data_IF_929640550228
#
_entry.id   IF_929640550228
#
_cell.length_a   1.000
_cell.length_b   1.000
_cell.length_c   1.000
_cell.angle_alpha   90.00
_cell.angle_beta   90.00
_cell.angle_gamma   90.00
#
_symmetry.space_group_name_H-M   'P 1'
#
loop_
_entity.id
_entity.type
_entity.pdbx_description
1 polymer ?
#
# COMPACT_ATOMS: atom_id res chain seq x y z
N UNK A 1 -4.44 -33.26 -1.05
CA UNK A 1 -4.19 -31.77 -2.31
C UNK A 1 -4.51 -30.47 -2.08
N UNK A 2 -3.62 -29.92 -1.33
CA UNK A 2 -3.34 -28.77 -0.52
C UNK A 2 -2.17 -28.07 -1.42
N UNK A 3 -2.71 -26.93 -1.82
CA UNK A 3 -1.67 -25.44 -2.18
C UNK A 3 -1.76 -24.51 -2.83
N UNK A 4 -3.21 -23.86 -2.76
CA UNK A 4 -3.65 -23.20 -3.77
C UNK A 4 -3.29 -21.60 -3.54
N UNK A 5 -2.61 -21.36 -2.34
CA UNK A 5 -2.81 -19.82 -1.81
C UNK A 5 -1.10 -19.85 -1.40
N UNK A 6 -0.17 -20.25 -1.42
CA UNK A 6 1.08 -20.43 -0.58
C UNK A 6 2.20 -19.34 -0.42
N UNK A 7 2.71 -18.75 -1.76
CA UNK A 7 3.73 -17.77 -1.66
C UNK A 7 3.27 -16.40 -1.32
N UNK A 8 2.46 -16.17 -2.53
CA UNK A 8 1.79 -14.80 -1.74
C UNK A 8 1.56 -14.61 -0.29
N UNK A 9 0.63 -15.35 0.35
CA UNK A 9 0.29 -15.11 1.74
C UNK A 9 1.30 -15.63 2.67
N UNK A 10 2.14 -16.38 2.40
CA UNK A 10 3.46 -16.60 3.36
C UNK A 10 3.80 -15.11 3.62
N UNK A 11 4.22 -14.52 2.16
CA UNK A 11 5.39 -13.59 2.28
C UNK A 11 4.23 -12.17 2.84
N UNK A 12 3.16 -12.15 2.46
CA UNK A 12 2.26 -11.01 3.34
C UNK A 12 2.57 -11.64 4.37
N UNK A 13 2.48 -12.50 5.34
CA UNK A 13 2.19 -13.10 6.52
C UNK A 13 3.97 -13.07 7.26
N UNK A 14 4.83 -12.90 6.60
CA UNK A 14 5.90 -12.45 7.38
C UNK A 14 6.63 -11.49 7.24
N UNK A 15 5.56 -10.22 6.73
CA UNK A 15 5.61 -9.17 6.63
C UNK A 15 4.91 -8.17 8.32
N UNK A 16 3.98 -8.80 9.00
CA UNK A 16 3.57 -8.30 10.17
C UNK A 16 4.24 -8.44 11.21
N UNK A 17 4.15 -8.08 12.23
CA UNK A 17 5.36 -7.44 12.95
C UNK A 17 5.47 -9.17 13.92
N UNK A 18 6.70 -9.84 13.47
CA UNK A 18 7.49 -11.05 14.21
C UNK A 18 7.93 -10.59 15.11
N UNK A 19 7.32 -11.13 16.69
CA UNK A 19 7.60 -11.27 17.50
C UNK A 19 8.71 -12.03 17.78
N UNK A 20 10.17 -11.44 17.26
CA UNK A 20 11.13 -12.11 18.00
C UNK A 20 10.86 -13.36 19.41
N UNK A 21 11.99 -13.73 19.55
CA UNK A 21 12.21 -15.19 20.10
C UNK A 21 12.03 -16.61 19.74
N UNK A 22 12.15 -17.14 18.01
CA UNK A 22 12.42 -18.32 18.25
C UNK A 22 13.60 -18.73 17.55
N UNK A 23 14.54 -19.53 17.90
CA UNK A 23 15.59 -20.14 17.33
C UNK A 23 14.99 -21.32 16.53
N UNK A 24 14.81 -21.59 15.37
CA UNK A 24 14.09 -21.17 13.94
C UNK A 24 14.94 -22.93 13.53
N UNK A 25 14.82 -23.67 14.11
CA UNK A 25 14.54 -24.97 13.40
C UNK A 25 13.11 -25.65 12.98
N UNK A 26 12.71 -25.63 11.64
CA UNK A 26 12.02 -26.34 10.50
C UNK A 26 11.01 -26.79 11.86
N UNK A 27 9.76 -26.00 11.46
CA UNK A 27 8.55 -25.82 11.14
C UNK A 27 7.68 -24.82 11.48
N UNK A 28 7.58 -23.87 11.17
CA UNK A 28 6.76 -22.56 11.42
C UNK A 28 5.32 -22.45 10.75
N UNK A 29 4.41 -22.51 12.22
CA UNK A 29 3.24 -22.27 11.49
C UNK A 29 3.11 -20.51 11.42
N UNK A 30 2.76 -20.20 10.90
CA UNK A 30 2.12 -18.58 10.87
C UNK A 30 0.97 -18.48 11.20
N UNK A 31 0.98 -17.14 12.39
CA UNK A 31 -0.30 -17.49 12.87
C UNK A 31 -1.26 -15.92 11.97
N UNK A 32 -2.54 -16.39 11.65
CA UNK A 32 -3.43 -15.27 10.99
C UNK A 32 -3.65 -14.16 12.08
N UNK A 33 -3.23 -14.14 13.39
CA UNK A 33 -3.39 -13.21 14.30
C UNK A 33 -3.09 -11.66 14.14
N UNK A 34 -2.20 -11.76 13.38
CA UNK A 34 -1.42 -10.27 12.75
C UNK A 34 -1.76 -9.76 11.88
N UNK A 35 -2.82 -10.23 10.75
CA UNK A 35 -3.48 -9.79 9.82
C UNK A 35 -3.57 -7.76 9.99
N UNK A 36 -3.81 -7.12 9.12
CA UNK A 36 -4.02 -5.83 9.38
C UNK A 36 -5.31 -6.02 10.11
N UNK A 37 -5.92 -5.30 11.22
CA UNK A 37 -7.61 -4.97 11.58
C UNK A 37 -8.09 -4.31 10.76
N UNK A 38 -9.60 -4.58 10.37
CA UNK A 38 -10.72 -3.64 9.88
C UNK A 38 -10.83 -4.27 8.38
N UNK A 39 -10.34 -5.56 7.89
CA UNK A 39 -10.13 -5.70 6.71
C UNK A 39 -10.53 -7.23 6.44
N UNK A 40 -11.62 -7.70 7.53
CA UNK A 40 -12.09 -9.16 7.56
C UNK A 40 -12.26 -10.40 6.50
N UNK A 41 -12.80 -10.10 5.43
CA UNK A 41 -12.61 -10.51 3.80
C UNK A 41 -11.05 -10.73 2.93
N UNK A 42 -10.32 -9.54 3.13
CA UNK A 42 -8.91 -9.86 3.26
C UNK A 42 -8.32 -11.07 3.84
N UNK A 43 -8.49 -10.70 5.45
CA UNK A 43 -7.76 -11.31 6.36
C UNK A 43 -8.10 -12.88 5.93
N UNK A 44 -9.51 -12.80 5.99
CA UNK A 44 -10.38 -14.62 5.93
C UNK A 44 -9.54 -14.87 4.39
N UNK A 45 -9.73 -14.60 3.70
CA UNK A 45 -9.06 -15.08 1.84
C UNK A 45 -7.40 -15.37 2.20
N UNK A 46 -6.61 -14.44 3.05
CA UNK A 46 -5.58 -15.00 3.48
C UNK A 46 -5.34 -15.87 4.70
N UNK A 47 -6.52 -16.33 5.52
CA UNK A 47 -6.21 -17.52 6.57
C UNK A 47 -6.79 -18.67 5.48
N UNK A 48 -7.78 -18.43 4.93
CA UNK A 48 -7.78 -19.90 4.66
C UNK A 48 -6.72 -20.41 3.50
N UNK A 49 -5.52 -19.15 3.31
CA UNK A 49 -3.85 -19.74 2.04
C UNK A 49 -3.13 -20.46 2.48
N UNK A 50 -3.34 -20.25 4.17
CA UNK A 50 -2.21 -20.68 5.03
C UNK A 50 -1.87 -22.21 5.62
N UNK A 51 -2.49 -22.59 4.97
CA UNK A 51 -2.53 -24.16 5.71
C UNK A 51 -0.88 -24.88 5.17
N UNK A 52 -0.13 -24.76 6.14
CA UNK A 52 1.62 -25.28 6.40
C UNK A 52 2.21 -25.24 4.91
N UNK A 53 3.11 -24.70 5.84
CA UNK A 53 4.42 -23.80 4.55
C UNK A 53 5.37 -24.16 4.96
N UNK A 54 6.09 -25.16 3.90
CA UNK A 54 7.76 -25.67 4.75
C UNK A 54 8.96 -24.66 3.89
N UNK A 55 9.76 -24.09 4.80
CA UNK A 55 10.45 -23.00 4.41
C UNK A 55 11.74 -23.44 4.93
N UNK A 56 13.19 -23.31 4.18
CA UNK A 56 14.34 -23.72 4.75
C UNK A 56 15.27 -22.20 4.28
N UNK A 57 16.44 -22.27 5.12
CA UNK A 57 17.32 -20.97 5.13
C UNK A 57 17.06 -19.63 5.40
N UNK A 58 15.64 -19.48 6.12
CA UNK A 58 15.38 -18.20 6.79
C UNK A 58 16.52 -17.36 7.13
N UNK A 59 16.70 -16.09 6.19
CA UNK A 59 17.34 -14.64 6.52
C UNK A 59 16.82 -13.61 6.82
N UNK A 60 17.01 -13.08 7.80
CA UNK A 60 16.24 -11.78 8.32
C UNK A 60 17.25 -10.75 8.75
N UNK A 61 16.86 -9.36 7.66
CA UNK A 61 17.10 -8.24 8.27
C UNK A 61 16.05 -7.12 8.53
N UNK A 62 16.53 -6.19 9.42
CA UNK A 62 15.62 -4.98 9.42
C UNK A 62 16.52 -4.14 9.50
N UNK A 63 15.63 -2.87 8.69
CA UNK A 63 16.68 -1.73 8.33
C UNK A 63 17.14 -1.26 9.76
N UNK A 64 17.70 0.14 9.35
CA UNK A 64 18.40 0.65 10.25
C UNK A 64 17.43 1.69 11.49
N UNK A 65 16.33 1.95 10.83
CA UNK A 65 15.39 2.73 10.77
C UNK A 65 13.97 2.18 11.28
N UNK A 66 14.17 0.38 11.04
CA UNK A 66 12.89 -0.38 11.36
C UNK A 66 11.67 -0.31 10.51
N UNK A 67 12.02 0.43 9.73
CA UNK A 67 10.47 0.67 9.13
C UNK A 67 10.69 0.00 7.07
N UNK A 68 11.59 -0.91 7.72
CA UNK A 68 11.86 -1.75 6.42
C UNK A 68 12.84 -3.29 7.19
N UNK A 69 12.04 -4.20 6.36
CA UNK A 69 12.43 -5.70 7.01
C UNK A 69 12.47 -6.19 5.52
N UNK A 70 13.88 -6.99 5.45
CA UNK A 70 14.07 -8.21 4.49
C UNK A 70 14.36 -9.20 4.82
N UNK A 71 13.33 -10.55 3.97
CA UNK A 71 13.64 -11.49 4.35
C UNK A 71 13.81 -12.40 2.97
N UNK A 72 14.92 -13.51 3.29
CA UNK A 72 15.37 -14.64 2.27
C UNK A 72 14.99 -15.58 2.86
N UNK A 73 14.30 -16.57 2.22
CA UNK A 73 14.12 -17.92 2.19
C UNK A 73 13.72 -18.46 0.83
N UNK A 74 13.88 -20.07 1.03
CA UNK A 74 13.99 -21.23 0.16
C UNK A 74 12.83 -21.78 0.43
N UNK A 75 12.12 -22.38 -0.38
CA UNK A 75 10.94 -23.67 -0.05
C UNK A 75 12.03 -25.16 -0.49
N UNK A 76 11.07 -26.03 0.26
CA UNK A 76 11.54 -26.92 0.02
C UNK A 76 9.99 -27.67 -0.18
N UNK A 77 10.21 -29.35 -1.61
CA UNK A 77 9.19 -29.33 -1.80
C UNK A 77 9.62 -30.29 -3.69
N UNK A 78 8.98 -31.10 -3.81
CA UNK A 78 9.41 -31.05 -5.26
C UNK A 78 8.58 -31.22 -6.41
N UNK A 79 6.94 -30.83 -5.69
CA UNK A 79 5.84 -30.65 -6.61
C UNK A 79 5.83 -29.45 -7.27
N UNK A 80 5.58 -28.99 -8.85
CA UNK A 80 5.13 -27.44 -9.31
C UNK A 80 3.77 -27.26 -8.39
N UNK A 81 4.02 -26.07 -7.61
CA UNK A 81 3.52 -25.51 -7.25
C UNK A 81 2.06 -25.03 -7.45
N UNK A 82 1.21 -25.08 -7.57
CA UNK A 82 0.34 -24.25 -8.44
C UNK A 82 -0.86 -24.03 -7.25
N UNK A 83 -1.17 -22.52 -7.56
CA UNK A 83 -1.77 -21.84 -6.51
C UNK A 83 -2.91 -21.02 -7.03
N UNK A 84 -4.38 -21.14 -6.87
CA UNK A 84 -5.28 -20.73 -7.19
C UNK A 84 -5.91 -19.73 -6.49
N UNK A 85 -6.21 -18.56 -7.17
CA UNK A 85 -6.47 -17.25 -6.69
C UNK A 85 -8.02 -17.66 -7.07
N UNK A 86 -9.25 -17.68 -5.59
CA UNK A 86 -10.23 -17.74 -6.16
C UNK A 86 -11.24 -16.97 -6.38
N UNK A 87 -12.49 -17.51 -6.59
CA UNK A 87 -13.27 -17.06 -7.79
C UNK A 87 -12.58 -15.88 -9.04
N UNK A 88 -11.43 -15.98 -8.96
CA UNK A 88 -10.94 -15.74 -10.12
C UNK A 88 -10.43 -17.07 -11.45
N UNK A 89 -10.26 -17.87 -10.88
CA UNK A 89 -9.23 -18.83 -11.74
C UNK A 89 -7.77 -18.51 -12.32
N UNK A 90 -7.68 -17.80 -11.78
CA UNK A 90 -5.69 -17.34 -12.36
C UNK A 90 -5.43 -18.70 -11.28
N UNK A 91 -4.31 -19.69 -12.08
CA UNK A 91 -3.34 -20.20 -11.21
C UNK A 91 -2.23 -19.56 -11.73
N UNK A 92 -1.45 -19.47 -10.33
CA UNK A 92 -0.29 -19.13 -9.93
C UNK A 92 0.88 -20.53 -9.82
N UNK A 93 1.37 -20.90 -11.10
CA UNK A 93 2.28 -22.24 -11.32
C UNK A 93 4.03 -21.90 -11.29
N UNK A 94 4.66 -22.24 -10.35
CA UNK A 94 6.21 -21.73 -10.30
C UNK A 94 7.08 -23.34 -10.57
N UNK A 95 7.42 -23.33 -11.61
CA UNK A 95 8.56 -24.46 -12.02
C UNK A 95 8.92 -25.42 -10.66
N UNK A 96 8.52 -26.44 -10.89
CA UNK A 96 9.13 -27.15 -10.29
C UNK A 96 10.27 -27.58 -10.05
N UNK A 97 10.64 -28.10 -8.95
CA UNK A 97 12.09 -28.06 -8.79
C UNK A 97 12.95 -29.01 -9.65
N UNK A 98 13.86 -28.75 -10.11
CA UNK A 98 14.24 -29.94 -11.48
C UNK A 98 14.91 -30.68 -10.88
N UNK A 99 14.98 -32.20 -11.02
CA UNK A 99 15.53 -33.57 -10.57
C UNK A 99 15.21 -33.53 -9.09
N UNK A 100 13.85 -34.34 -8.95
CA UNK A 100 13.80 -34.96 -7.53
C UNK A 100 13.27 -36.25 -7.42
N UNK A 101 13.88 -37.36 -7.59
CA UNK A 101 13.84 -38.79 -7.15
C UNK A 101 13.26 -38.83 -5.25
N UNK A 102 13.80 -37.32 -4.74
CA UNK A 102 13.73 -37.82 -2.83
C UNK A 102 12.93 -35.84 -2.91
N UNK A 103 11.77 -36.08 -2.74
CA UNK A 103 10.74 -34.77 -2.50
C UNK A 103 11.42 -33.85 -1.23
N UNK A 104 12.10 -34.17 -0.53
CA UNK A 104 12.13 -33.63 1.04
C UNK A 104 13.86 -33.57 0.85
N UNK A 105 14.23 -33.46 -0.56
CA UNK A 105 15.42 -32.73 -0.27
C UNK A 105 15.78 -31.46 -1.55
N UNK A 106 15.05 -31.75 -2.42
CA UNK A 106 14.66 -30.22 -3.70
C UNK A 106 14.63 -28.98 -2.81
N UNK A 107 15.75 -27.78 -2.96
CA UNK A 107 15.05 -26.48 -2.63
C UNK A 107 14.70 -25.60 -4.12
N UNK A 108 13.77 -24.65 -3.76
CA UNK A 108 13.26 -23.70 -4.62
C UNK A 108 14.87 -22.83 -4.72
N UNK A 109 14.55 -21.71 -5.97
CA UNK A 109 15.36 -20.69 -6.18
C UNK A 109 14.96 -19.80 -4.54
N UNK A 110 15.96 -18.96 -4.55
CA UNK A 110 15.59 -17.90 -2.88
C UNK A 110 14.72 -17.22 -3.57
N UNK A 111 13.94 -17.34 -2.66
CA UNK A 111 12.58 -16.17 -2.93
C UNK A 111 13.40 -14.78 -1.70
N UNK A 112 12.83 -13.67 -2.42
CA UNK A 112 13.29 -12.65 -1.41
C UNK A 112 12.21 -12.08 -1.16
N UNK A 113 12.08 -10.83 0.15
CA UNK A 113 10.67 -9.90 0.33
C UNK A 113 11.13 -8.67 0.68
N UNK A 114 11.02 -7.17 0.40
CA UNK A 114 10.89 -6.48 1.40
C UNK A 114 9.83 -5.72 1.75
N UNK A 115 9.41 -6.04 3.04
CA UNK A 115 8.30 -5.08 3.41
C UNK A 115 8.79 -3.68 3.93
N UNK A 116 8.01 -2.62 3.88
CA UNK A 116 8.66 -1.41 3.82
C UNK A 116 7.30 -0.89 5.04
N UNK A 117 6.84 -0.26 6.10
CA UNK A 117 6.31 0.71 6.78
C UNK A 117 6.75 1.90 6.77
N UNK A 118 7.22 2.89 6.33
CA UNK A 118 7.78 3.83 6.26
C UNK A 118 7.29 4.95 7.84
N UNK A 119 5.84 4.60 7.95
CA UNK A 119 5.72 5.00 9.56
C UNK A 119 5.97 4.66 10.74
N UNK A 120 7.09 3.17 10.69
CA UNK A 120 7.21 3.06 11.52
C UNK A 120 8.70 3.70 11.96
N UNK A 121 9.39 4.49 11.19
CA UNK A 121 10.72 4.95 11.25
C UNK A 121 10.61 6.05 12.29
N UNK A 122 9.20 6.81 12.53
CA UNK A 122 9.48 8.04 13.32
C UNK A 122 8.59 7.56 14.37
N UNK A 123 7.77 6.62 14.73
CA UNK A 123 7.13 5.96 15.64
C UNK A 123 7.05 5.06 16.06
N UNK A 124 6.52 4.21 17.17
CA UNK A 124 6.36 3.07 17.90
C UNK A 124 4.63 2.92 17.14
N UNK A 125 4.18 2.92 15.77
CA UNK A 125 2.83 3.29 15.32
C UNK A 125 1.97 2.10 14.77
N UNK A 126 0.72 2.17 15.54
CA UNK A 126 0.10 0.97 14.87
C UNK A 126 -1.14 1.53 13.74
N UNK A 127 -1.05 0.85 12.45
CA UNK A 127 -1.77 1.38 11.36
C UNK A 127 -3.42 1.37 11.89
N UNK A 128 -4.06 1.04 12.57
CA UNK A 128 -5.28 1.04 13.28
C UNK A 128 -5.43 2.89 13.83
N UNK A 129 -4.21 3.22 14.17
CA UNK A 129 -4.86 4.95 15.18
C UNK A 129 -4.91 5.75 14.18
N UNK A 130 -4.64 5.26 12.79
CA UNK A 130 -4.54 6.72 11.30
C UNK A 130 -6.04 7.39 11.54
N UNK A 131 -5.97 8.59 12.00
CA UNK A 131 -7.03 9.12 11.49
C UNK A 131 -7.02 9.62 10.46
N UNK A 132 -7.69 9.14 8.94
CA UNK A 132 -7.95 9.34 8.00
C UNK A 132 -8.80 11.14 7.42
N UNK A 133 -8.54 11.69 6.69
CA UNK A 133 -9.53 13.03 6.69
C UNK A 133 -9.60 13.77 7.48
N UNK A 134 -8.43 13.90 8.67
CA UNK A 134 -8.55 14.64 9.67
C UNK A 134 -7.27 15.69 9.43
N UNK A 135 -7.04 16.89 9.36
CA UNK A 135 -6.21 18.00 8.23
C UNK A 135 -4.93 18.36 9.94
N UNK A 136 -6.00 18.16 11.40
CA UNK A 136 -5.29 18.65 12.08
C UNK A 136 -4.76 17.52 13.02
N UNK A 137 -5.02 16.56 12.88
CA UNK A 137 -4.24 14.96 13.21
C UNK A 137 -2.30 14.98 11.85
N UNK A 138 -3.20 15.57 10.90
CA UNK A 138 -2.30 14.90 9.84
C UNK A 138 -1.25 16.21 9.64
N UNK A 139 -1.28 17.38 10.37
CA UNK A 139 -0.51 18.78 10.75
C UNK A 139 0.79 18.24 11.96
N UNK A 140 -0.05 17.72 12.82
CA UNK A 140 0.53 17.16 14.02
C UNK A 140 1.33 15.81 13.91
N UNK A 141 1.01 14.90 13.03
CA UNK A 141 2.05 13.70 12.27
C UNK A 141 2.79 14.22 11.73
N UNK A 142 2.71 15.19 10.40
CA UNK A 142 3.72 15.82 9.48
C UNK A 142 4.70 16.17 10.67
N UNK A 143 4.31 17.50 11.77
CA UNK A 143 5.49 17.49 12.52
C UNK A 143 6.09 16.78 13.32
N UNK A 144 5.38 15.58 13.65
CA UNK A 144 6.02 14.45 14.51
C UNK A 144 7.10 14.01 13.55
N UNK A 145 6.66 13.20 12.19
CA UNK A 145 7.90 12.68 11.17
C UNK A 145 8.92 13.96 10.84
N UNK A 146 8.66 15.25 10.91
CA UNK A 146 9.81 15.81 10.44
C UNK A 146 10.76 16.05 12.08
N UNK A 147 9.95 15.63 13.13
CA UNK A 147 10.73 15.93 14.77
C UNK A 147 10.72 17.56 14.87
N UNK A 148 9.78 18.13 14.36
CA UNK A 148 9.85 19.61 14.82
C UNK A 148 9.47 20.07 16.38
N UNK A 149 10.43 20.32 16.93
CA UNK A 149 10.17 20.94 18.17
C UNK A 149 9.31 22.18 18.28
N UNK A 150 8.54 22.34 19.19
CA UNK A 150 7.10 23.76 19.26
C UNK A 150 8.13 25.11 18.78
N UNK A 151 9.51 25.61 18.99
CA UNK A 151 10.34 26.59 18.67
C UNK A 151 10.35 26.63 17.29
N UNK A 152 10.60 25.39 16.45
CA UNK A 152 10.83 25.35 15.57
C UNK A 152 9.55 25.20 14.36
N UNK A 153 8.30 25.02 14.74
CA UNK A 153 7.15 25.00 14.70
C UNK A 153 6.42 26.70 14.52
N UNK A 154 7.43 27.37 15.46
CA UNK A 154 6.83 28.81 15.75
C UNK A 154 7.49 29.38 15.05
N UNK A 155 9.14 29.30 14.44
CA UNK A 155 10.04 29.85 13.48
C UNK A 155 9.35 29.50 12.42
N UNK A 156 8.77 28.34 12.02
CA UNK A 156 7.85 27.95 10.57
C UNK A 156 6.75 29.07 10.29
N UNK A 157 5.90 28.89 11.55
CA UNK A 157 4.49 29.66 11.28
C UNK A 157 5.17 31.16 11.27
N UNK A 158 5.75 31.76 11.66
CA UNK A 158 6.64 33.19 11.67
C UNK A 158 7.35 33.44 10.37
N UNK A 159 8.24 32.76 10.13
CA UNK A 159 8.80 33.36 8.74
C UNK A 159 8.01 32.83 7.45
N UNK A 160 7.28 31.59 7.13
CA UNK A 160 6.36 31.13 6.44
C UNK A 160 4.98 31.71 5.99
N UNK A 161 4.55 32.38 7.28
CA UNK A 161 2.98 31.80 7.00
C UNK A 161 2.72 33.25 6.86
N UNK A 162 3.62 34.50 7.43
CA UNK A 162 3.25 36.18 7.99
C UNK A 162 4.79 36.58 7.04
N UNK A 163 4.48 37.82 6.49
CA UNK A 163 5.09 38.83 5.96
C UNK A 163 5.50 39.95 6.63
N UNK A 164 6.20 40.69 6.18
CA UNK A 164 6.73 42.24 6.83
C UNK A 164 7.84 42.16 7.85
N UNK A 165 8.36 42.84 8.24
CA UNK A 165 9.34 42.98 9.01
C UNK A 165 9.24 42.15 10.56
N UNK A 166 10.09 41.84 11.38
CA UNK A 166 10.06 41.04 12.08
C UNK A 166 9.46 41.48 13.52
N UNK A 167 9.24 42.63 13.77
CA UNK A 167 8.35 43.03 15.12
C UNK A 167 7.12 43.53 14.95
N UNK A 168 6.60 43.48 13.14
CA UNK A 168 5.16 44.04 12.30
C UNK A 168 4.96 42.21 12.82
N UNK A 169 5.38 41.35 12.00
CA UNK A 169 5.10 39.77 12.23
C UNK A 169 4.46 39.60 13.87
N UNK A 170 5.97 39.71 14.54
CA UNK A 170 5.23 39.26 16.02
C UNK A 170 3.91 39.63 16.12
N UNK A 171 4.09 41.04 16.08
CA UNK A 171 2.59 41.59 16.70
C UNK A 171 1.21 41.28 15.67
N UNK A 172 1.44 40.88 14.80
CA UNK A 172 0.46 39.96 14.02
C UNK A 172 0.00 38.57 14.09
N UNK A 173 1.14 38.06 14.60
CA UNK A 173 1.00 36.56 14.99
C UNK A 173 0.60 36.21 16.33
N UNK A 174 0.57 37.39 17.79
CA UNK A 174 0.05 37.25 18.49
C UNK A 174 -1.49 38.10 18.35
N UNK A 175 -1.66 38.76 17.56
CA UNK A 175 -2.78 39.25 17.22
C UNK A 175 -3.92 38.41 17.24
N UNK A 176 -3.20 37.74 15.89
CA UNK A 176 -3.98 36.19 15.36
C UNK A 176 -4.19 35.36 16.28
N UNK A 177 -3.42 34.96 17.00
CA UNK A 177 -3.61 33.92 17.97
C UNK A 177 -4.46 34.42 19.20
N UNK A 178 -4.15 35.48 19.77
CA UNK A 178 -5.52 36.21 20.81
C UNK A 178 -6.71 36.22 20.17
N UNK A 179 -6.75 36.34 18.61
CA UNK A 179 -8.21 36.80 18.04
C UNK A 179 -8.72 34.79 18.12
N UNK A 180 -8.12 34.35 17.72
CA UNK A 180 -8.65 32.75 17.63
C UNK A 180 -8.73 31.80 18.55
N UNK A 181 -7.33 32.10 19.19
CA UNK A 181 -8.12 31.39 20.68
C UNK A 181 -8.38 32.17 21.89
N UNK A 182 -9.26 33.13 21.77
CA UNK A 182 -9.80 33.73 23.16
C UNK A 182 -8.61 34.24 24.08
N UNK A 183 -7.51 34.76 23.74
CA UNK A 183 -6.48 34.87 24.86
C UNK A 183 -5.98 36.57 24.63
N UNK A 184 -5.09 37.06 25.66
CA UNK A 184 -5.10 38.37 26.10
C UNK A 184 -3.54 38.49 26.45
N UNK A 185 -2.57 37.50 25.00
CA UNK A 185 -1.42 37.45 25.38
C UNK A 185 -0.47 39.43 24.69
N UNK A 186 0.34 39.86 25.26
CA UNK A 186 0.91 40.54 25.27
C UNK A 186 2.10 40.52 24.38
N UNK A 187 2.38 41.52 23.28
CA UNK A 187 3.81 41.17 22.48
C UNK A 187 4.99 41.67 23.31
N UNK A 188 6.44 41.11 23.84
CA UNK A 188 7.46 41.60 24.61
C UNK A 188 7.92 43.37 24.14
N UNK A 189 8.05 43.75 24.88
CA UNK A 189 8.45 44.96 24.82
C UNK A 189 9.94 44.73 23.88
N UNK A 190 10.53 45.44 22.83
CA UNK A 190 12.18 45.66 22.31
C UNK A 190 11.79 44.56 21.16
N UNK A 191 13.24 44.61 20.86
CA UNK A 191 13.60 43.58 19.97
C UNK A 191 12.95 41.60 20.16
N UNK A 192 12.18 41.46 19.43
CA UNK A 192 11.90 39.93 19.16
C UNK A 192 12.35 39.06 18.82
N UNK A 193 12.72 37.92 19.54
CA UNK A 193 13.08 36.96 18.43
C UNK A 193 11.78 35.72 19.29
N UNK A 194 11.92 34.69 18.56
CA UNK A 194 11.71 33.61 18.28
C UNK A 194 11.42 32.63 19.63
N UNK A 195 12.80 32.53 20.63
CA UNK A 195 12.79 32.14 22.07
C UNK A 195 12.03 32.95 22.94
N UNK A 196 12.19 34.43 22.84
CA UNK A 196 10.83 34.89 23.47
C UNK A 196 9.39 34.74 23.13
N UNK A 197 9.27 34.65 21.76
CA UNK A 197 7.82 34.24 21.96
C UNK A 197 7.41 32.46 22.85
N UNK A 198 8.39 31.56 22.12
CA UNK A 198 8.25 30.84 22.67
C UNK A 198 7.96 30.33 24.08
N UNK A 199 8.69 31.45 24.71
CA UNK A 199 8.54 31.00 26.34
C UNK A 199 7.10 31.66 26.73
N UNK A 200 6.81 32.98 25.97
CA UNK A 200 5.47 33.48 26.14
C UNK A 200 4.09 32.43 25.67
N UNK A 201 4.56 31.82 24.72
CA UNK A 201 3.29 30.66 24.41
C UNK A 201 3.78 29.42 25.58
N UNK A 202 4.47 29.53 25.62
CA UNK A 202 4.53 28.43 26.87
C UNK A 202 3.86 28.49 28.43
N UNK A 203 4.47 29.70 28.45
CA UNK A 203 3.31 30.37 29.88
C UNK A 203 1.81 30.60 29.80
N UNK A 204 1.67 30.91 28.38
CA UNK A 204 -0.23 30.42 27.89
C UNK A 204 -0.77 29.48 27.73
N UNK A 205 -0.28 28.47 27.10
CA UNK A 205 -0.68 27.54 26.71
C UNK A 205 0.58 25.83 27.40
N UNK A 206 -0.21 25.10 27.50
CA UNK A 206 0.59 24.35 27.81
C UNK A 206 1.38 23.49 26.73
N UNK A 207 2.79 22.98 27.05
CA UNK A 207 3.74 22.03 25.88
C UNK A 207 2.94 21.09 25.18
N UNK A 208 2.65 20.91 23.96
CA UNK A 208 2.28 19.98 23.04
C UNK A 208 0.69 20.65 22.73
N UNK A 209 0.28 21.59 23.22
CA UNK A 209 -0.80 22.45 22.51
C UNK A 209 -0.36 23.93 21.79
N UNK A 210 0.46 23.59 21.71
CA UNK A 210 1.15 25.26 20.67
C UNK A 210 0.89 24.80 19.17
N UNK A 211 0.97 23.08 18.98
CA UNK A 211 0.90 22.68 17.50
C UNK A 211 -1.01 22.66 17.48
N UNK A 212 -1.68 22.72 18.09
CA UNK A 212 -2.71 22.52 18.00
C UNK A 212 -3.10 24.16 17.94
N UNK A 213 -2.45 24.93 18.47
CA UNK A 213 -2.40 26.60 18.29
C UNK A 213 -2.33 27.33 17.23
N UNK A 214 -0.96 26.31 16.66
CA UNK A 214 -0.76 26.79 15.13
C UNK A 214 -1.37 26.78 14.18
N UNK A 215 -2.04 25.11 14.21
CA UNK A 215 -3.04 24.47 13.28
C UNK A 215 -4.32 25.71 12.97
N UNK A 216 -4.17 25.55 14.90
CA UNK A 216 -6.45 26.62 14.23
C UNK A 216 -5.94 28.38 14.15
N UNK A 217 -4.99 28.61 14.20
CA UNK A 217 -4.76 30.09 14.04
C UNK A 217 -3.78 30.23 12.31
N UNK A 218 -3.47 29.34 12.13
CA UNK A 218 -2.59 29.53 10.63
C UNK A 218 -2.59 28.35 9.38
N UNK A 219 -3.59 27.45 10.13
CA UNK A 219 -3.37 26.63 9.08
C UNK A 219 -4.94 26.38 8.59
N UNK A 220 -5.30 25.99 9.50
CA UNK A 220 -6.98 26.05 9.34
C UNK A 220 -7.40 27.31 8.88
N UNK A 221 -8.36 26.74 6.80
CA UNK A 221 -8.45 27.47 6.26
C UNK A 221 -10.44 27.76 6.79
N UNK A 222 -11.36 28.10 5.71
CA UNK A 222 -12.67 28.39 5.79
C UNK A 222 -13.13 27.15 5.02
N UNK A 223 -12.64 26.53 4.28
CA UNK A 223 -12.45 25.20 3.88
C UNK A 223 -11.50 23.90 3.87
N UNK A 224 -11.58 22.63 3.47
CA UNK A 224 -10.98 21.90 3.25
C UNK A 224 -9.81 22.02 2.52
N UNK A 225 -10.26 22.98 1.07
CA UNK A 225 -8.93 23.36 -0.04
C UNK A 225 -8.32 24.29 0.68
N UNK A 226 -8.72 25.46 1.30
CA UNK A 226 -8.41 26.05 2.09
C UNK A 226 -7.26 25.92 2.82
N UNK A 227 -7.32 24.76 3.42
CA UNK A 227 -6.36 24.38 4.68
C UNK A 227 -5.42 23.26 4.32
N UNK A 228 -5.79 22.48 3.27
CA UNK A 228 -5.00 21.82 2.32
C UNK A 228 -3.91 22.82 2.07
N UNK A 229 -3.94 23.87 1.24
CA UNK A 229 -3.11 24.72 0.68
C UNK A 229 -2.13 25.38 1.84
N UNK A 230 -2.57 25.70 2.94
CA UNK A 230 -1.92 26.48 3.80
C UNK A 230 -1.15 25.37 4.80
N UNK A 231 -1.40 23.99 4.87
CA UNK A 231 -1.16 22.40 5.22
C UNK A 231 0.47 22.69 4.34
N UNK A 232 -0.17 22.53 2.98
CA UNK A 232 1.13 22.21 2.08
C UNK A 232 2.01 23.27 1.82
N UNK A 233 1.77 24.68 2.26
CA UNK A 233 2.64 25.54 2.21
C UNK A 233 3.27 25.85 3.43
N UNK A 234 3.16 25.18 4.46
CA UNK A 234 3.88 25.28 5.93
C UNK A 234 5.11 24.21 5.75
N UNK A 235 4.59 22.92 4.99
CA UNK A 235 6.23 22.25 4.73
C UNK A 235 6.54 22.27 3.86
N UNK A 236 5.89 23.23 2.71
CA UNK A 236 6.94 23.17 1.28
C UNK A 236 8.31 23.11 1.12
N UNK A 237 8.91 23.89 2.59
CA UNK A 237 10.54 24.00 2.75
C UNK A 237 11.24 23.02 3.14
N UNK A 238 10.09 21.53 3.31
CA UNK A 238 10.45 20.37 4.20
C UNK A 238 10.74 19.28 2.98
N UNK A 239 12.20 18.59 3.20
CA UNK A 239 12.42 18.02 1.64
C UNK A 239 11.42 16.58 2.07
N UNK A 240 10.93 16.08 2.89
CA UNK A 240 9.69 15.23 3.08
C UNK A 240 8.30 14.97 2.60
N UNK A 241 8.24 16.98 2.21
CA UNK A 241 6.67 17.07 1.30
C UNK A 241 6.57 18.02 0.78
N UNK A 242 8.10 18.27 -0.11
CA UNK A 242 7.98 19.29 -0.86
C UNK A 242 7.31 19.62 -2.17
N UNK A 243 6.92 18.26 -2.41
CA UNK A 243 6.37 18.20 -3.70
C UNK A 243 5.36 17.50 -3.89
N UNK A 244 4.70 16.72 -2.35
CA UNK A 244 3.51 16.13 -1.98
C UNK A 244 2.50 16.73 -1.38
N UNK A 245 1.48 17.01 -1.90
CA UNK A 245 0.47 16.90 -0.82
C UNK A 245 0.14 16.08 0.72
N UNK A 246 0.82 16.98 1.26
CA UNK A 246 0.94 16.31 2.52
C UNK A 246 -0.01 15.20 3.48
N UNK A 247 -1.12 15.63 3.10
CA UNK A 247 -2.32 13.97 3.57
C UNK A 247 -2.25 13.11 2.99
N UNK A 248 -1.88 13.20 1.60
CA UNK A 248 -1.82 11.92 0.99
C UNK A 248 -0.55 11.28 0.70
N UNK A 249 0.49 12.14 1.30
CA UNK A 249 1.93 11.70 1.42
C UNK A 249 1.87 10.92 2.91
N UNK A 250 1.33 11.26 4.30
CA UNK A 250 1.10 10.71 5.34
C UNK A 250 0.33 9.64 5.21
N UNK A 251 -0.93 9.54 4.13
CA UNK A 251 -1.58 8.18 3.75
C UNK A 251 -0.40 7.14 2.95
N UNK A 252 0.13 7.84 2.03
CA UNK A 252 0.76 6.54 1.79
C UNK A 252 1.90 6.51 2.43
N UNK A 253 2.86 6.75 3.39
CA UNK A 253 3.42 6.26 4.26
C UNK A 253 2.65 5.73 5.45
N UNK A 254 1.46 5.42 6.20
CA UNK A 254 0.46 4.89 6.76
C UNK A 254 0.38 3.63 5.69
N UNK A 255 0.47 3.43 4.48
CA UNK A 255 -0.05 2.26 3.33
C UNK A 255 1.53 1.20 3.38
N UNK A 256 1.06 -0.19 4.14
CA UNK A 256 2.15 -0.96 3.98
C UNK A 256 2.51 -1.42 1.96
N UNK A 257 3.90 -1.80 2.47
CA UNK A 257 4.14 -2.11 1.01
C UNK A 257 5.06 -3.78 1.12
N UNK A 258 5.18 -4.34 -0.06
CA UNK A 258 5.77 -6.01 -0.15
C UNK A 258 6.37 -5.67 -1.71
N UNK A 259 7.71 -5.68 -1.54
CA UNK A 259 8.17 -5.87 -3.25
C UNK A 259 8.72 -7.42 -2.83
N UNK A 260 8.32 -7.74 -3.75
CA UNK A 260 8.52 -9.22 -3.51
C UNK A 260 9.74 -9.77 -4.94
N UNK A 261 10.86 -10.75 -4.90
CA UNK A 261 11.64 -11.29 -5.91
C UNK A 261 11.03 -12.80 -5.68
N UNK A 262 11.08 -13.40 -6.82
CA UNK A 262 10.92 -14.86 -6.78
C UNK A 262 11.89 -15.86 -7.25
N UNK A 263 13.11 -15.24 -7.59
CA UNK A 263 14.42 -15.63 -7.73
C UNK A 263 14.54 -16.42 -8.79
N UNK A 264 13.15 -16.78 -9.37
CA UNK A 264 13.41 -17.59 -10.90
C UNK A 264 11.65 -16.97 -11.33
N UNK A 265 11.80 -17.48 -12.84
CA UNK A 265 10.26 -17.33 -13.23
C UNK A 265 9.58 -17.86 -12.88
N UNK A 266 8.28 -17.36 -12.50
CA UNK A 266 7.06 -17.99 -12.06
C UNK A 266 5.99 -17.53 -13.22
N UNK A 267 4.64 -18.22 -13.12
CA UNK A 267 4.11 -18.00 -13.99
C UNK A 267 2.27 -17.83 -13.74
N UNK A 268 1.11 -16.79 -14.36
CA UNK A 268 0.19 -16.74 -13.95
C UNK A 268 -0.61 -17.55 -15.15
N UNK A 269 -0.66 -18.92 -14.81
CA UNK A 269 -2.30 -19.63 -15.85
C UNK A 269 -3.38 -18.56 -16.11
N UNK A 270 -3.40 -17.94 -16.87
CA UNK A 270 -4.91 -17.29 -17.38
C UNK A 270 -5.80 -17.93 -18.23
N UNK A 271 -7.37 -18.20 -17.32
CA UNK A 271 -8.10 -19.64 -18.21
C UNK A 271 -8.61 -18.87 -19.40
N UNK A 272 -8.59 -19.28 -20.47
CA UNK A 272 -9.52 -19.16 -21.64
C UNK A 272 -10.44 -17.78 -21.45
N UNK A 273 -11.11 -18.02 -20.69
CA UNK A 273 -12.43 -16.82 -20.04
C UNK A 273 -12.19 -15.57 -20.16
N UNK A 274 -10.86 -15.39 -20.01
CA UNK A 274 -10.23 -14.26 -19.94
C UNK A 274 -9.01 -13.46 -20.78
N UNK A 275 -8.55 -14.63 -21.74
CA UNK A 275 -7.30 -14.54 -22.30
C UNK A 275 -7.21 -15.55 -23.42
N UNK A 276 -7.60 -15.52 -24.47
CA UNK A 276 -7.24 -16.34 -25.33
C UNK A 276 -6.39 -16.49 -26.27
N UNK A 277 -5.60 -17.51 -26.87
CA UNK A 277 -4.18 -17.21 -27.65
C UNK A 277 -4.72 -16.23 -28.84
N UNK A 278 -4.11 -16.08 -29.78
CA UNK A 278 -4.13 -15.39 -31.21
C UNK A 278 -4.38 -17.33 -32.49
N UNK A 279 -5.03 -17.27 -33.03
CA UNK A 279 -5.50 -18.48 -33.45
C UNK A 279 -3.99 -19.80 -33.70
N UNK A 280 -3.06 -19.11 -34.37
CA UNK A 280 -1.19 -19.53 -34.71
C UNK A 280 -1.13 -20.28 -34.19
N UNK A 281 -1.59 -20.33 -32.81
CA UNK A 281 -1.47 -22.46 -32.23
C UNK A 281 -2.84 -22.96 -31.38
N UNK A 282 -2.32 -23.99 -30.85
CA UNK A 282 -3.24 -25.36 -30.75
C UNK A 282 -4.04 -24.58 -29.70
N UNK A 283 -5.63 -24.64 -30.06
CA UNK A 283 -6.38 -23.97 -29.23
C UNK A 283 -6.75 -24.78 -27.67
N UNK A 284 -5.80 -25.50 -26.95
CA UNK A 284 -5.51 -26.00 -25.83
C UNK A 284 -3.99 -25.26 -25.34
N UNK A 285 -3.72 -24.06 -26.36
CA UNK A 285 -2.39 -23.12 -25.59
C UNK A 285 -3.18 -22.13 -24.50
N UNK A 286 -3.14 -22.33 -23.26
CA UNK A 286 -3.38 -21.42 -22.26
C UNK A 286 -2.33 -20.17 -22.43
N UNK A 287 -2.70 -19.09 -22.47
CA UNK A 287 -1.79 -17.77 -22.13
C UNK A 287 -1.67 -17.86 -21.15
N UNK A 288 0.11 -17.71 -20.45
CA UNK A 288 0.65 -17.17 -19.77
C UNK A 288 1.58 -16.08 -19.42
N UNK A 289 1.15 -15.77 -17.83
CA UNK A 289 2.07 -14.19 -17.27
C UNK A 289 3.38 -14.95 -16.65
N UNK A 290 4.08 -14.57 -17.70
CA UNK A 290 5.62 -15.05 -16.87
C UNK A 290 6.18 -13.96 -16.19
N UNK A 291 6.28 -14.11 -15.16
CA UNK A 291 7.04 -12.76 -14.23
C UNK A 291 8.02 -13.44 -12.42
N UNK A 292 8.82 -12.77 -12.82
CA UNK A 292 10.00 -12.61 -11.91
C UNK A 292 9.74 -11.40 -10.68
N UNK A 293 9.11 -10.26 -10.36
CA UNK A 293 8.88 -9.49 -9.58
C UNK A 293 7.39 -9.19 -9.07
N UNK A 294 6.91 -9.25 -7.81
CA UNK A 294 5.57 -9.03 -7.95
C UNK A 294 5.43 -8.26 -6.68
N UNK A 295 4.54 -6.89 -6.64
CA UNK A 295 4.26 -5.94 -5.03
C UNK A 295 2.92 -6.30 -4.63
N UNK A 296 3.23 -6.32 -3.03
CA UNK A 296 1.67 -5.80 -2.62
C UNK A 296 1.74 -4.50 -1.69
N UNK A 297 1.05 -3.79 -2.24
CA UNK A 297 0.57 -2.59 -1.34
C UNK A 297 -0.80 -2.69 -0.44
N UNK A 298 -0.92 -2.37 0.75
CA UNK A 298 -2.16 -2.02 0.98
C UNK A 298 -2.49 -0.65 1.30
N UNK A 299 -3.80 -0.07 0.79
CA UNK A 299 -4.41 0.97 1.14
C UNK A 299 -5.73 0.62 1.78
N UNK A 300 -4.63 1.23 3.14
CA UNK A 300 -5.20 1.08 4.53
C UNK A 300 -6.81 1.61 4.55
N UNK A 301 -6.53 3.24 3.94
CA UNK A 301 -8.26 3.96 3.49
C UNK A 301 -9.18 3.12 3.18
N UNK A 302 -8.68 2.89 1.82
CA UNK A 302 -9.83 2.10 0.58
C UNK A 302 -10.11 0.42 1.08
N UNK A 303 -9.46 -0.33 2.68
CA UNK A 303 -9.34 -1.24 3.22
C UNK A 303 -9.83 -2.54 1.43
N UNK A 304 -8.34 -1.81 0.99
CA UNK A 304 -8.28 -3.03 0.08
C UNK A 304 -6.22 -3.55 -0.76
N UNK A 305 -6.18 -4.54 -0.97
CA UNK A 305 -5.05 -5.47 -1.26
C UNK A 305 -4.73 -4.97 -2.63
N UNK A 306 -3.79 -4.59 -2.94
CA UNK A 306 -3.24 -4.59 -4.59
C UNK A 306 -2.21 -5.82 -4.91
N UNK A 307 -1.97 -6.83 -5.19
CA UNK A 307 -1.01 -7.67 -5.92
C UNK A 307 -0.56 -7.56 -7.34
N UNK A 308 -0.02 -6.71 -7.85
CA UNK A 308 0.84 -6.55 -8.95
C UNK A 308 2.04 -7.66 -9.30
N UNK A 309 2.01 -7.69 -10.59
CA UNK A 309 2.69 -8.49 -11.00
C UNK A 309 3.20 -8.25 -12.11
N UNK A 310 4.91 -8.03 -12.30
CA UNK A 310 5.77 -7.38 -13.30
C UNK A 310 6.40 -8.50 -14.34
N UNK A 311 5.80 -8.54 -15.64
CA UNK A 311 6.23 -9.72 -16.07
C UNK A 311 6.04 -9.14 -17.78
N UNK A 312 5.41 -10.67 -18.26
CA UNK A 312 4.75 -10.65 -19.77
C UNK A 312 4.31 -11.83 -20.21
N UNK A 313 3.34 -11.72 -20.80
CA UNK A 313 2.86 -13.10 -21.55
C UNK A 313 3.70 -13.64 -22.33
N UNK A 314 3.79 -14.96 -22.15
CA UNK A 314 4.34 -16.06 -22.91
C UNK A 314 4.30 -15.70 -24.63
N UNK A 315 3.16 -15.07 -25.08
CA UNK A 315 2.22 -14.79 -26.44
C UNK A 315 1.36 -14.06 -26.67
N UNK A 316 1.02 -13.52 -27.18
CA UNK A 316 -0.29 -12.66 -27.60
C UNK A 316 -1.19 -13.01 -27.57
N UNK A 317 -2.18 -12.36 -26.69
CA UNK A 317 -3.77 -12.78 -26.84
C UNK A 317 -4.48 -11.66 -27.13
N UNK A 318 -6.03 -12.15 -27.16
CA UNK A 318 -7.10 -11.76 -27.47
C UNK A 318 -7.84 -11.69 -25.39
N UNK A 319 -7.84 -10.63 -25.09
CA UNK A 319 -7.66 -10.30 -23.71
C UNK A 319 -9.71 -9.50 -23.87
N UNK A 320 -10.20 -10.18 -22.88
CA UNK A 320 -12.14 -9.73 -22.87
C UNK A 320 -11.87 -8.57 -22.34
N UNK A 321 -11.60 -7.29 -23.05
CA UNK A 321 -12.20 -5.79 -22.53
C UNK A 321 -11.82 -4.97 -21.52
N UNK A 322 -11.59 -3.82 -21.51
CA UNK A 322 -12.15 -2.30 -20.64
C UNK A 322 -12.83 -1.92 -20.80
N UNK A 323 -13.61 -1.18 -19.85
CA UNK A 323 -14.63 -0.02 -20.49
C UNK A 323 -14.02 1.27 -20.02
N UNK A 324 -13.97 2.18 -20.55
CA UNK A 324 -12.99 3.88 -20.01
C UNK A 324 -14.38 4.42 -19.79
N UNK A 325 -14.79 5.23 -18.61
CA UNK A 325 -15.75 6.49 -18.39
C UNK A 325 -14.90 7.43 -19.32
N UNK A 326 -15.64 8.40 -20.22
CA UNK A 326 -15.83 9.60 -20.98
C UNK A 326 -16.83 10.29 -20.03
N UNK A 327 -16.59 11.35 -20.21
CA UNK A 327 -17.41 12.68 -19.64
C UNK A 327 -17.47 13.42 -20.94
N UNK A 328 -18.95 13.53 -21.75
CA UNK A 328 -18.76 14.96 -22.71
C UNK A 328 -19.10 15.87 -21.87
N UNK A 329 -18.12 17.02 -21.69
CA UNK A 329 -18.13 18.06 -21.48
C UNK A 329 -19.66 18.99 -21.89
N UNK A 330 -19.42 18.89 -23.22
CA UNK A 330 -20.36 19.52 -23.90
C UNK A 330 -22.08 18.80 -23.66
N UNK A 331 -22.28 17.77 -23.10
CA UNK A 331 -23.55 16.78 -23.19
C UNK A 331 -24.07 16.52 -21.43
N UNK A 332 -23.08 16.82 -20.69
CA UNK A 332 -23.10 16.64 -18.99
C UNK A 332 -23.14 14.91 -18.87
N UNK A 333 -23.13 14.34 -19.85
CA UNK A 333 -23.31 12.76 -19.46
C UNK A 333 -21.86 11.79 -19.56
N UNK A 334 -22.16 11.07 -18.70
CA UNK A 334 -20.55 10.22 -18.88
C UNK A 334 -21.36 8.75 -19.43
N UNK A 335 -20.60 8.80 -20.41
CA UNK A 335 -20.60 7.51 -21.01
C UNK A 335 -19.35 6.09 -20.88
N UNK A 336 -19.68 5.00 -20.87
CA UNK A 336 -19.00 3.75 -20.46
C UNK A 336 -18.39 3.17 -21.89
N UNK A 337 -17.67 3.48 -22.38
CA UNK A 337 -17.20 3.05 -23.44
C UNK A 337 -16.11 1.70 -23.75
N UNK A 338 -16.86 0.98 -24.39
CA UNK A 338 -15.47 -0.02 -24.27
C UNK A 338 -13.97 0.34 -25.39
N UNK A 339 -13.20 0.38 -24.02
CA UNK A 339 -11.46 0.55 -24.67
C UNK A 339 -11.34 -0.50 -25.59
N UNK A 340 -10.97 -0.69 -26.79
CA UNK A 340 -10.03 -1.47 -27.27
C UNK A 340 -10.75 -2.57 -27.36
N UNK A 341 -11.53 -2.98 -28.44
CA UNK A 341 -11.17 -4.82 -29.05
C UNK A 341 -10.16 -4.66 -29.97
N UNK A 342 -9.00 -5.39 -29.06
CA UNK A 342 -7.82 -5.56 -30.05
C UNK A 342 -8.03 -6.64 -31.40
N UNK A 343 -7.81 -6.01 -32.67
CA UNK A 343 -8.06 -6.40 -34.02
C UNK A 343 -6.81 -7.81 -33.84
N UNK A 344 -5.41 -7.16 -33.09
CA UNK A 344 -4.23 -7.79 -33.38
C UNK A 344 -4.26 -8.42 -31.70
N UNK A 345 -3.35 -9.21 -31.43
CA UNK A 345 -3.15 -9.83 -30.00
C UNK A 345 -2.16 -9.14 -29.32
N UNK A 346 -2.74 -8.84 -28.65
CA UNK A 346 -1.87 -7.89 -27.32
C UNK A 346 -0.94 -8.50 -25.96
N UNK A 347 0.34 -7.90 -25.88
CA UNK A 347 1.22 -8.99 -24.57
C UNK A 347 1.04 -8.01 -24.06
N UNK A 348 0.54 -8.47 -22.73
CA UNK A 348 0.64 -7.83 -21.20
C UNK A 348 1.74 -7.30 -20.42
N UNK A 349 2.37 -6.67 -19.58
CA UNK A 349 3.29 -6.57 -19.11
C UNK A 349 3.24 -6.41 -17.30
N UNK A 350 2.25 -6.11 -17.19
CA UNK A 350 1.63 -6.01 -15.78
C UNK A 350 0.60 -7.20 -15.70
N UNK A 351 0.01 -7.68 -14.56
CA UNK A 351 -1.20 -7.99 -14.22
C UNK A 351 -1.16 -7.42 -12.64
N UNK A 352 -2.50 -7.17 -12.38
CA UNK A 352 -2.68 -6.37 -11.16
C UNK A 352 -4.38 -6.88 -10.61
N UNK A 353 -3.99 -7.49 -9.18
CA UNK A 353 -5.23 -8.10 -8.73
C UNK A 353 -5.30 -7.18 -7.71
N UNK A 354 -6.60 -6.54 -7.30
CA UNK A 354 -7.48 -6.09 -6.26
C UNK A 354 -8.06 -6.59 -5.78
N UNK A 355 -7.95 -6.77 -4.16
CA UNK A 355 -8.94 -7.42 -3.16
C UNK A 355 -9.26 -6.36 -2.51
N UNK A 356 -10.70 -5.75 -2.57
CA UNK A 356 -11.61 -4.83 -1.93
C UNK A 356 -12.46 -5.45 -0.96
N UNK A 357 -13.10 -4.73 0.17
CA UNK A 357 -14.56 -5.54 0.50
C UNK A 357 -15.29 -5.15 -0.13
N UNK A 358 -15.91 -4.99 -1.32
CA UNK A 358 -16.37 -4.76 -2.18
C UNK A 358 -16.70 -6.22 -3.41
N UNK A 359 -15.51 -6.54 -3.58
CA UNK A 359 -15.16 -7.46 -4.56
C UNK A 359 -13.39 -7.17 -4.33
N UNK A 360 -13.50 -8.59 -5.62
CA UNK A 360 -12.26 -8.69 -6.61
C UNK A 360 -12.35 -8.23 -7.61
N UNK A 361 -11.21 -7.63 -8.01
CA UNK A 361 -10.80 -6.86 -9.69
C UNK A 361 -9.35 -7.07 -10.21
N UNK A 362 -9.62 -7.30 -11.15
CA UNK A 362 -8.24 -8.04 -12.29
C UNK A 362 -7.93 -7.12 -13.47
N UNK A 363 -6.74 -6.67 -13.71
CA UNK A 363 -6.31 -5.65 -14.65
C UNK A 363 -4.91 -6.17 -14.84
N UNK A 364 -5.13 -6.01 -16.31
CA UNK A 364 -3.91 -6.21 -17.28
C UNK A 364 -3.74 -4.76 -17.34
N UNK A 365 -2.11 -4.10 -17.68
CA UNK A 365 -1.20 -3.54 -18.68
C UNK A 365 -0.56 -4.18 -19.54
N UNK A 366 -0.49 -3.19 -20.62
CA UNK A 366 0.41 -3.59 -22.20
C UNK A 366 1.76 -2.66 -21.94
N UNK A 367 2.77 -3.10 -22.58
CA UNK A 367 4.06 -2.28 -22.98
C UNK A 367 3.57 -0.59 -23.35
N UNK A 368 2.57 -0.44 -24.08
CA UNK A 368 1.73 0.60 -24.53
C UNK A 368 0.95 1.38 -23.20
N UNK A 369 1.57 0.96 -21.85
CA UNK A 369 0.51 1.75 -21.03
C UNK A 369 -1.00 1.77 -20.79
N UNK A 370 -1.36 1.13 -21.35
CA UNK A 370 -2.85 0.70 -21.54
C UNK A 370 -3.48 -0.31 -20.64
N UNK A 371 -4.30 0.25 -20.08
CA UNK A 371 -4.85 -0.63 -18.68
C UNK A 371 -6.27 -1.47 -19.61
N UNK A 372 -6.72 -2.89 -19.11
CA UNK A 372 -7.54 -3.18 -19.33
C UNK A 372 -8.05 -3.74 -18.00
N UNK A 373 -9.68 -4.00 -18.07
CA UNK A 373 -10.28 -4.86 -17.07
C UNK A 373 -10.60 -6.41 -17.58
N UNK A 374 -9.98 -7.55 -16.72
CA UNK A 374 -10.01 -8.48 -17.17
C UNK A 374 -10.84 -9.15 -16.40
N UNK A 375 -11.32 -9.02 -14.79
CA UNK A 375 -12.84 -9.46 -14.46
C UNK A 375 -12.86 -8.50 -13.48
N UNK A 376 -14.23 -8.16 -12.86
CA UNK A 376 -14.50 -8.19 -12.04
C UNK A 376 -15.71 -8.61 -11.22
N UNK A 377 -15.16 -9.19 -9.63
CA UNK A 377 -16.05 -10.06 -8.97
C UNK A 377 -16.69 -9.47 -7.60
N UNK A 378 -17.94 -9.54 -7.53
CA UNK A 378 -18.61 -9.25 -6.24
C UNK A 378 -17.95 -10.53 -5.05
N UNK A 379 -17.65 -10.31 -4.07
CA UNK A 379 -17.66 -11.55 -2.99
C UNK A 379 -18.76 -12.25 -2.66
N UNK A 380 -19.16 -13.56 -2.63
CA UNK A 380 -19.94 -14.21 -2.51
C UNK A 380 -20.78 -14.50 -0.90
N UNK A 381 -21.91 -13.63 -0.82
CA UNK A 381 -22.85 -13.83 0.24
C UNK A 381 -21.94 -15.06 1.50
N UNK A 382 -21.68 -16.47 0.80
CA UNK A 382 -21.53 -17.55 1.82
C UNK A 382 -19.97 -17.16 1.31
N UNK A 383 -18.83 -16.87 1.32
CA UNK A 383 -17.72 -16.84 1.26
C UNK A 383 -16.80 -17.63 2.24
N UNK A 384 -17.43 -17.90 3.28
CA UNK A 384 -17.95 -18.11 4.80
C UNK A 384 -17.31 -19.83 4.40
N UNK A 385 -18.40 -20.15 3.39
CA UNK A 385 -18.42 -21.59 3.09
C UNK A 385 -18.24 -22.19 2.07
N UNK A 386 -16.81 -21.41 1.11
CA UNK A 386 -16.34 -21.39 -0.43
C UNK A 386 -15.47 -23.02 0.12
N UNK A 387 -15.14 -23.79 0.79
CA UNK A 387 -14.34 -24.36 1.02
C UNK A 387 -14.44 -25.89 0.80
N UNK A 388 -15.34 -26.10 -0.30
CA UNK A 388 -16.43 -27.32 -0.81
C UNK A 388 -16.93 -27.11 -2.30
N UNK A 389 -15.57 -26.87 -3.39
CA UNK A 389 -15.96 -27.50 -4.79
C UNK A 389 -14.95 -28.03 -4.89
N UNK A 390 -14.83 -29.61 -4.66
CA UNK A 390 -14.02 -30.34 -5.39
C UNK A 390 -14.60 -30.43 -6.76
N UNK A 391 -13.54 -30.06 -7.62
CA UNK A 391 -13.72 -30.60 -8.82
C UNK A 391 -13.67 -31.90 -9.29
N UNK A 392 -15.15 -31.37 -9.57
CA UNK A 392 -15.25 -33.26 -10.44
C UNK A 392 -14.90 -33.05 -11.58
N UNK A 393 -14.12 -34.17 -12.09
CA UNK A 393 -13.69 -34.39 -13.75
C UNK A 393 -14.90 -35.09 -14.38
N UNK A 394 -15.82 -34.41 -14.80
CA UNK A 394 -16.72 -34.87 -15.97
C UNK A 394 -15.92 -35.30 -16.93
N UNK A 395 -16.73 -36.88 -17.14
CA UNK A 395 -15.74 -37.91 -18.26
C UNK A 395 -15.49 -37.62 -19.32
#
# INVERSE_FOLDING_TARGET
MKNAFFTITVLLAFSLPLSVNAQLDLSFLVETNRLPEGMPKITKWLGIGMSRVFISGLQKSDSQRGDQKFLSFQKTGALPLTTSFPLTGITLSQSGIPNVKYPRIGKSKTISLTYSYEMQAYFAYSPDRFIYNDRQYAFILACSVMRLDDTQILAQTFNFMLEGEANQKAREFIKRINTVNKTAITVPSGEVDINKLTTLLYNQFTKGKIREVMFRTFILGKDNKATDRQLNLFFRSMSNFSNDDVNRKLEDMNDPKININMGEISKLLLPSKWANPLATKPIDSLVTFEFQYAKANFTLAQKKLTLTFNGKSNQPGKFIGSKEFRFDHKKGVGTWQSIYKPSEGITLSEISIELAETGIQILGRSANDRQFLLQSIVWPKDFEKANLYSWKETP
#
